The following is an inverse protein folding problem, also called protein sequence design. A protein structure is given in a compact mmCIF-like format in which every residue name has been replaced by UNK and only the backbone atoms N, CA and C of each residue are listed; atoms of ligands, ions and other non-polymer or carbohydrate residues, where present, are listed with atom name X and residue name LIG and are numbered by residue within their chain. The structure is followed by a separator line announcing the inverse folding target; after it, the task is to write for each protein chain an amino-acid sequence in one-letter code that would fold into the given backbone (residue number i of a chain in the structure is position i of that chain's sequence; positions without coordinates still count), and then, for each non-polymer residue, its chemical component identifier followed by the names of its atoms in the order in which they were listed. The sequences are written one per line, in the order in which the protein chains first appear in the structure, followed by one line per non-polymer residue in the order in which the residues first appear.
data_IF_783574991086
#
_entry.id   IF_783574991086
#
_cell.length_a   1.000
_cell.length_b   1.000
_cell.length_c   1.000
_cell.angle_alpha   90.00
_cell.angle_beta   90.00
_cell.angle_gamma   90.00
#
_symmetry.space_group_name_H-M   'P 1'
#
loop_
_entity.id
_entity.type
_entity.pdbx_description
1 polymer ?
#
# COMPACT_ATOMS: atom_id res chain seq x y z
N UNK A 1 -19.34 33.69 17.34
CA UNK A 1 -18.42 33.56 16.00
C UNK A 1 -17.76 32.41 16.19
N UNK A 2 -17.50 31.74 14.88
CA UNK A 2 -17.60 30.04 14.40
C UNK A 2 -16.50 29.70 13.66
N UNK A 3 -15.45 29.62 14.62
CA UNK A 3 -13.90 29.24 14.60
C UNK A 3 -14.53 27.73 13.62
N UNK A 4 -14.82 27.06 13.47
CA UNK A 4 -14.97 25.65 13.27
C UNK A 4 -15.26 25.19 12.02
N UNK A 5 -15.36 26.55 11.05
CA UNK A 5 -15.61 25.70 9.41
C UNK A 5 -13.74 26.20 8.72
N UNK A 6 -12.89 26.77 9.04
CA UNK A 6 -11.78 26.77 8.46
C UNK A 6 -11.28 25.25 7.92
N UNK A 7 -10.98 24.48 9.78
CA UNK A 7 -10.41 23.26 9.59
C UNK A 7 -10.98 22.09 8.81
N UNK A 8 -12.54 22.26 8.90
CA UNK A 8 -13.24 20.80 7.66
C UNK A 8 -13.18 21.24 6.47
N UNK A 9 -13.02 22.71 5.84
CA UNK A 9 -12.40 22.76 4.59
C UNK A 9 -11.20 22.85 3.74
N UNK A 10 -10.03 22.77 4.89
CA UNK A 10 -8.41 22.33 5.03
C UNK A 10 -8.54 20.55 4.77
N UNK A 11 -9.34 20.34 5.58
CA UNK A 11 -9.39 18.57 5.82
C UNK A 11 -10.39 17.94 4.19
N UNK A 12 -10.89 18.42 4.05
CA UNK A 12 -11.44 17.98 2.55
C UNK A 12 -10.55 18.16 1.33
N UNK A 13 -9.90 18.97 1.57
CA UNK A 13 -8.58 19.16 0.70
C UNK A 13 -8.03 18.33 0.58
N UNK A 14 -7.09 18.03 1.61
CA UNK A 14 -6.58 17.40 2.10
C UNK A 14 -7.03 15.39 1.57
N UNK A 15 -8.24 15.25 1.93
CA UNK A 15 -9.20 13.85 1.49
C UNK A 15 -8.35 13.38 0.00
N UNK A 16 -8.60 14.00 -1.33
CA UNK A 16 -7.97 13.31 -1.90
C UNK A 16 -6.81 12.93 -2.03
N UNK A 17 -5.39 13.69 -1.88
CA UNK A 17 -4.16 12.96 -1.85
C UNK A 17 -4.25 11.90 -1.03
N UNK A 18 -5.17 11.52 0.11
CA UNK A 18 -5.11 10.45 1.02
C UNK A 18 -5.40 9.64 0.48
N UNK A 19 -6.96 9.76 -0.22
CA UNK A 19 -7.71 8.41 -0.60
C UNK A 19 -6.55 7.88 -1.87
N UNK A 20 -5.94 8.71 -2.62
CA UNK A 20 -4.82 8.53 -3.70
C UNK A 20 -3.56 7.64 -3.45
N UNK A 21 -3.11 7.93 -2.53
CA UNK A 21 -2.27 7.56 -1.42
C UNK A 21 -2.51 5.84 -0.82
N UNK A 22 -3.57 5.70 -0.14
CA UNK A 22 -4.40 4.70 -0.14
C UNK A 22 -4.38 3.49 -0.98
N UNK A 23 -5.11 4.17 -1.97
CA UNK A 23 -5.25 3.43 -3.73
C UNK A 23 -4.34 2.89 -3.51
N UNK A 24 -3.23 3.95 -4.11
CA UNK A 24 -2.17 3.29 -4.57
C UNK A 24 -1.33 2.31 -3.71
N UNK A 25 -1.27 2.47 -2.59
CA UNK A 25 -0.73 1.71 -1.47
C UNK A 25 -1.50 -0.12 -1.45
N UNK A 26 -2.89 -0.47 -1.73
CA UNK A 26 -3.45 -1.19 -2.08
C UNK A 26 -3.07 -1.89 -3.36
N UNK A 27 -2.95 -0.97 -3.84
CA UNK A 27 -2.44 -1.73 -5.74
C UNK A 27 -1.44 -2.06 -5.89
N UNK A 28 -0.14 -1.91 -4.88
CA UNK A 28 1.00 -2.46 -5.32
C UNK A 28 0.92 -3.36 -4.29
N UNK A 29 0.54 -3.72 -3.03
CA UNK A 29 0.35 -4.65 -1.64
C UNK A 29 -0.10 -5.48 -3.05
N UNK A 30 -1.58 -5.62 -3.97
CA UNK A 30 -2.20 -6.46 -4.32
C UNK A 30 -1.61 -7.00 -5.28
N UNK A 31 -0.72 -6.42 -6.28
CA UNK A 31 0.51 -6.97 -7.49
C UNK A 31 1.61 -7.38 -6.73
N UNK A 32 2.05 -7.02 -5.69
CA UNK A 32 3.53 -7.74 -5.25
C UNK A 32 2.71 -8.95 -4.80
N UNK A 33 1.50 -8.53 -4.15
CA UNK A 33 1.14 -10.36 -3.87
C UNK A 33 0.89 -11.22 -4.74
N UNK A 34 -0.24 -10.88 -5.67
CA UNK A 34 -0.56 -11.75 -7.18
C UNK A 34 1.04 -11.72 -8.06
N UNK A 35 1.39 -11.19 -8.15
CA UNK A 35 3.52 -11.11 -8.62
C UNK A 35 3.85 -13.02 -7.45
N UNK A 36 4.34 -12.55 -6.29
CA UNK A 36 4.74 -13.71 -5.55
C UNK A 36 4.08 -14.94 -5.59
N UNK A 37 2.76 -14.84 -5.73
CA UNK A 37 2.17 -16.60 -6.19
C UNK A 37 2.37 -16.85 -7.38
N UNK A 38 2.86 -15.98 -8.46
CA UNK A 38 2.79 -16.61 -9.72
C UNK A 38 1.34 -16.43 -10.80
N UNK A 39 0.34 -15.37 -10.03
CA UNK A 39 -0.73 -15.17 -10.47
C UNK A 39 -0.73 -14.07 -11.79
N UNK A 40 0.24 -13.11 -11.35
CA UNK A 40 1.12 -12.11 -11.94
C UNK A 40 2.21 -12.74 -12.54
N UNK A 41 2.94 -13.02 -14.10
CA UNK A 41 4.05 -13.56 -14.01
C UNK A 41 3.82 -14.97 -14.14
N UNK A 42 5.49 -15.36 -14.71
CA UNK A 42 5.75 -16.81 -14.93
C UNK A 42 5.48 -17.74 -13.18
N UNK A 43 4.62 -18.61 -13.88
CA UNK A 43 4.21 -19.11 -12.43
C UNK A 43 5.69 -20.32 -11.83
N UNK A 44 5.70 -19.93 -10.30
CA UNK A 44 7.28 -20.61 -10.27
C UNK A 44 7.19 -21.72 -10.06
N UNK A 45 7.94 -22.76 -10.84
CA UNK A 45 7.79 -24.03 -11.01
C UNK A 45 8.66 -24.71 -9.70
N UNK A 46 9.66 -24.32 -9.26
CA UNK A 46 10.87 -24.71 -8.51
C UNK A 46 10.67 -23.89 -6.84
N UNK A 47 10.74 -24.58 -6.09
CA UNK A 47 11.13 -23.47 -4.22
C UNK A 47 11.78 -22.42 -4.51
N UNK A 48 12.59 -22.14 -5.11
CA UNK A 48 13.57 -21.43 -5.71
C UNK A 48 13.15 -20.01 -6.17
N UNK A 49 12.49 -20.46 -7.43
CA UNK A 49 11.98 -19.59 -7.76
C UNK A 49 10.96 -18.62 -6.97
N UNK A 50 9.90 -19.78 -6.17
CA UNK A 50 9.11 -18.96 -5.07
C UNK A 50 9.36 -17.94 -4.49
N UNK A 51 10.99 -18.57 -3.79
CA UNK A 51 11.88 -17.75 -2.60
C UNK A 51 11.97 -16.62 -3.48
N UNK A 52 12.75 -16.74 -4.58
CA UNK A 52 13.64 -15.33 -5.10
C UNK A 52 11.83 -14.26 -5.85
N UNK A 53 10.50 -15.20 -5.90
CA UNK A 53 9.64 -14.07 -6.18
C UNK A 53 9.16 -13.32 -5.11
N UNK A 54 9.39 -13.71 -3.41
CA UNK A 54 8.96 -13.11 -2.52
C UNK A 54 10.04 -12.38 -2.31
N UNK A 55 11.38 -12.20 -2.32
CA UNK A 55 12.01 -11.72 -2.19
C UNK A 55 12.79 -10.66 -2.97
N UNK A 56 11.94 -10.37 -4.46
CA UNK A 56 12.00 -9.20 -5.01
C UNK A 56 10.89 -8.61 -4.79
N UNK A 57 9.81 -8.75 -4.46
CA UNK A 57 8.69 -8.78 -3.99
C UNK A 57 8.47 -7.25 -2.55
N UNK A 58 9.35 -8.45 -1.57
CA UNK A 58 9.51 -7.43 -0.51
C UNK A 58 10.64 -6.54 -0.91
N UNK A 59 11.59 -6.12 -1.86
CA UNK A 59 12.48 -5.51 -1.92
C UNK A 59 11.60 -4.60 -2.90
N UNK A 60 10.65 -4.85 -3.61
CA UNK A 60 9.82 -3.70 -4.17
C UNK A 60 9.20 -3.09 -3.45
N UNK A 61 8.24 -3.56 -2.27
CA UNK A 61 7.65 -3.37 -1.11
C UNK A 61 8.57 -2.16 -0.08
N UNK A 62 9.49 -2.69 0.38
CA UNK A 62 10.11 -1.86 0.59
C UNK A 62 10.80 -0.92 0.13
N UNK A 63 11.01 -0.75 -1.08
CA UNK A 63 11.37 0.42 -1.79
C UNK A 63 10.55 1.12 -1.86
N UNK A 64 9.15 1.25 -2.36
CA UNK A 64 8.24 1.84 -2.13
C UNK A 64 7.51 2.60 -0.86
N UNK A 65 7.94 1.39 0.03
CA UNK A 65 7.36 2.03 1.37
C UNK A 65 8.56 3.55 1.46
N UNK A 66 9.80 3.16 1.27
CA UNK A 66 10.72 4.25 2.01
C UNK A 66 10.94 5.35 0.88
N UNK A 67 10.30 5.47 -0.54
CA UNK A 67 10.05 6.48 -1.71
C UNK A 67 8.90 7.24 -1.07
N UNK A 68 7.89 6.47 -0.31
CA UNK A 68 6.76 7.15 -0.08
C UNK A 68 6.71 8.01 1.29
N UNK A 69 7.66 7.18 2.00
CA UNK A 69 7.91 8.22 3.36
C UNK A 69 8.91 9.28 3.15
N UNK A 70 9.52 9.24 2.62
CA UNK A 70 11.05 10.15 1.80
C UNK A 70 9.98 11.50 1.19
N UNK A 71 9.39 10.96 0.10
CA UNK A 71 8.36 11.52 -0.04
C UNK A 71 7.51 13.02 0.32
N UNK A 72 6.62 12.29 1.09
CA UNK A 72 6.04 13.14 2.03
C UNK A 72 6.46 13.31 2.75
N UNK A 73 7.64 13.03 4.23
CA UNK A 73 8.07 14.22 4.95
C UNK A 73 8.85 15.09 4.21
N UNK A 74 9.57 15.56 3.04
CA UNK A 74 10.15 16.20 2.44
C UNK A 74 8.84 17.08 1.66
N UNK A 75 7.77 17.06 1.30
CA UNK A 75 6.42 17.48 1.51
C UNK A 75 5.61 18.07 2.33
N UNK A 76 6.03 17.70 3.76
CA UNK A 76 5.64 17.92 4.81
C UNK A 76 4.22 17.80 5.15
N UNK A 77 3.64 16.97 4.01
CA UNK A 77 2.40 16.04 4.28
C UNK A 77 2.13 15.34 5.74
N UNK A 78 2.15 15.27 6.48
CA UNK A 78 2.32 14.41 8.01
C UNK A 78 0.52 13.46 8.07
N UNK A 79 -0.55 13.80 7.19
CA UNK A 79 -1.69 13.14 7.05
C UNK A 79 -1.17 12.06 5.85
N UNK A 80 -0.98 12.31 4.64
CA UNK A 80 -0.78 11.67 3.59
C UNK A 80 0.85 10.18 4.15
N UNK A 81 1.74 10.70 5.13
CA UNK A 81 2.71 9.97 5.93
C UNK A 81 1.58 8.91 6.74
N UNK A 82 0.98 9.36 7.51
CA UNK A 82 0.22 8.24 8.15
C UNK A 82 -0.63 7.26 7.96
N UNK A 83 -1.17 8.00 6.38
CA UNK A 83 -2.03 6.95 6.09
C UNK A 83 -0.96 5.86 4.96
N UNK A 84 0.13 5.70 4.50
CA UNK A 84 0.81 5.34 3.29
C UNK A 84 0.99 4.01 4.66
N UNK A 85 1.79 4.83 5.64
CA UNK A 85 2.27 3.98 6.96
C UNK A 85 1.15 2.60 7.13
N UNK A 86 0.06 3.69 7.72
CA UNK A 86 -1.26 2.25 7.90
C UNK A 86 -1.24 1.57 7.29
N UNK A 87 -1.56 1.89 5.65
CA UNK A 87 -2.34 1.20 4.75
C UNK A 87 -0.81 0.47 4.15
N UNK A 88 0.40 0.64 4.02
CA UNK A 88 1.05 -0.07 3.77
C UNK A 88 1.59 -1.69 4.69
N UNK A 89 0.79 -1.38 6.14
CA UNK A 89 0.91 -2.30 6.64
C UNK A 89 -0.22 -2.60 7.35
N UNK A 90 -1.28 -2.47 7.02
CA UNK A 90 -2.41 -3.22 6.95
C UNK A 90 -3.12 -4.19 5.90
N UNK A 91 -2.41 -2.97 4.43
CA UNK A 91 -2.83 -3.86 2.97
C UNK A 91 -2.68 -5.21 2.81
N UNK A 92 -1.44 -5.70 3.24
CA UNK A 92 -0.83 -6.87 2.89
C UNK A 92 -1.21 -8.21 3.98
N UNK A 93 -1.80 -7.98 5.28
CA UNK A 93 -2.24 -8.50 5.74
C UNK A 93 -3.73 -8.62 5.16
N UNK A 94 -4.78 -7.27 5.20
CA UNK A 94 -5.67 -7.37 4.59
C UNK A 94 -6.03 -8.25 3.57
N UNK A 95 -5.40 -8.31 2.24
CA UNK A 95 -4.99 -8.54 1.39
C UNK A 95 -4.69 -10.60 1.24
N UNK A 96 -3.90 -10.47 2.26
CA UNK A 96 -3.56 -12.02 2.27
C UNK A 96 -4.96 -12.90 3.27
N UNK A 97 -5.10 -12.49 4.28
CA UNK A 97 -6.81 -13.02 4.78
C UNK A 97 -7.55 -12.93 3.73
N UNK A 98 -7.89 -11.87 2.65
CA UNK A 98 -9.22 -11.69 1.79
C UNK A 98 -8.92 -13.12 0.72
N UNK A 99 -7.43 -13.31 0.46
CA UNK A 99 -6.81 -14.18 -0.51
C UNK A 99 -7.27 -15.90 0.14
N UNK A 100 -7.09 -15.80 1.18
CA UNK A 100 -7.62 -17.12 2.50
C UNK A 100 -8.88 -17.13 2.27
N UNK A 101 -9.78 -16.17 2.51
CA UNK A 101 -11.11 -16.14 2.59
C UNK A 101 -12.49 -16.91 1.57
N UNK A 102 -12.94 -17.55 1.44
CA UNK A 102 -13.94 -18.51 0.94
C UNK A 102 -14.47 -17.70 0.28
N UNK A 103 -14.76 -16.29 0.34
CA UNK A 103 -15.61 -15.32 -0.39
C UNK A 103 -14.68 -15.24 -1.91
N UNK A 104 -13.38 -15.73 -2.13
CA UNK A 104 -12.61 -15.16 -3.10
C UNK A 104 -12.50 -16.66 -3.82
N UNK A 105 -12.47 -17.96 -3.13
CA UNK A 105 -12.75 -19.53 -3.89
C UNK A 105 -13.84 -20.20 -3.92
#
# INVERSE_FOLDING_TARGET
MSAIRPRARVALAGVPVGAIVVLGDLLVCAVLLLASIGVIGPEPTTRAEETAAWQSAGKLYLGWLVVGVTSFAVLRMPMALIAHLTTMLLSPVALFVLMLSPVLV
#
